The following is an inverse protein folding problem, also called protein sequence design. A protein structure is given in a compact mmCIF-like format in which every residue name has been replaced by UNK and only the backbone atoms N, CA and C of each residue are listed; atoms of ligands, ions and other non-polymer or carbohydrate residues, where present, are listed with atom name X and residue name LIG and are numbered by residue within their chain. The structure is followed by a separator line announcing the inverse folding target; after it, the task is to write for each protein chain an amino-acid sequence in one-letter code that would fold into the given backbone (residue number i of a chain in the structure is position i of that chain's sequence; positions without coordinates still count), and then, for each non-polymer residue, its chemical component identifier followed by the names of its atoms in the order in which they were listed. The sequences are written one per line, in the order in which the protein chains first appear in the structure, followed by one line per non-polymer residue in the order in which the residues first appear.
data_IF_433140593949
#
_entry.id   IF_433140593949
#
_cell.length_a   1.000
_cell.length_b   1.000
_cell.length_c   1.000
_cell.angle_alpha   90.00
_cell.angle_beta   90.00
_cell.angle_gamma   90.00
#
_symmetry.space_group_name_H-M   'P 1'
#
loop_
_entity.id
_entity.type
_entity.pdbx_description
1 polymer ?
#
# COMPACT_ATOMS: atom_id res chain seq x y z
N UNK A 1 29.85 -6.08 -13.84
CA UNK A 1 29.57 -4.58 -14.33
C UNK A 1 28.69 -4.43 -14.17
N UNK A 2 28.20 -3.96 -12.73
CA UNK A 2 26.96 -3.74 -12.12
C UNK A 2 26.78 -1.90 -12.63
N UNK A 3 25.36 -2.41 -13.13
CA UNK A 3 24.68 -0.87 -13.44
C UNK A 3 24.15 0.28 -12.29
N UNK A 4 24.29 1.59 -12.50
CA UNK A 4 24.24 2.60 -12.02
C UNK A 4 23.34 2.70 -11.01
N UNK A 5 23.62 2.87 -9.79
CA UNK A 5 22.46 3.48 -8.42
C UNK A 5 21.47 4.16 -9.12
N UNK A 6 19.81 3.78 -9.31
CA UNK A 6 19.11 5.09 -9.13
C UNK A 6 19.00 6.12 -7.81
N UNK A 7 19.51 7.52 -8.58
CA UNK A 7 19.60 8.53 -7.71
C UNK A 7 18.05 8.63 -7.13
N UNK A 8 17.54 8.71 -6.04
CA UNK A 8 16.42 9.26 -5.51
C UNK A 8 16.26 10.97 -5.86
N UNK A 9 15.68 11.03 -6.91
CA UNK A 9 14.83 12.54 -7.51
C UNK A 9 13.76 13.09 -6.76
N UNK A 10 14.11 13.50 -5.69
CA UNK A 10 12.55 13.48 -4.74
C UNK A 10 12.75 14.73 -4.48
N UNK A 11 12.80 15.98 -4.97
CA UNK A 11 12.75 17.44 -4.67
C UNK A 11 11.72 18.50 -5.77
N UNK A 12 12.15 18.19 -6.87
CA UNK A 12 11.63 19.31 -7.94
C UNK A 12 10.03 18.41 -8.38
N UNK A 13 9.39 17.63 -8.29
CA UNK A 13 8.23 17.43 -8.64
C UNK A 13 6.72 18.86 -8.52
N UNK A 14 6.76 18.86 -6.90
CA UNK A 14 5.96 19.67 -6.69
C UNK A 14 6.05 21.43 -6.92
N UNK A 15 7.15 21.85 -7.11
CA UNK A 15 7.82 22.96 -7.94
C UNK A 15 7.21 22.75 -9.38
N UNK A 16 7.49 21.72 -9.82
CA UNK A 16 7.26 21.41 -11.42
C UNK A 16 6.10 21.54 -12.06
N UNK A 17 4.69 21.31 -11.08
CA UNK A 17 3.99 20.99 -11.09
C UNK A 17 2.93 22.49 -10.84
N UNK A 18 4.00 23.34 -9.94
CA UNK A 18 3.40 24.91 -10.01
C UNK A 18 3.79 25.80 -9.93
N UNK A 19 4.27 26.26 -11.12
CA UNK A 19 5.65 27.37 -11.83
C UNK A 19 4.99 28.60 -11.29
N UNK A 20 4.21 28.73 -11.02
CA UNK A 20 3.37 30.34 -10.34
C UNK A 20 4.39 30.64 -9.39
N UNK A 21 4.37 29.61 -8.25
CA UNK A 21 4.86 29.74 -6.56
C UNK A 21 6.26 29.60 -6.80
N UNK A 22 6.96 30.90 -6.54
CA UNK A 22 8.13 31.00 -6.29
C UNK A 22 8.66 30.43 -4.25
N UNK A 23 9.74 29.70 -4.64
CA UNK A 23 10.19 29.16 -3.16
C UNK A 23 10.32 30.09 -2.27
N UNK A 24 10.43 31.47 -2.78
CA UNK A 24 10.52 32.36 -1.92
C UNK A 24 9.15 32.56 -1.31
N UNK A 25 8.11 32.28 -1.67
CA UNK A 25 6.66 32.61 -1.17
C UNK A 25 6.38 31.18 -0.09
N UNK A 26 6.61 30.28 -0.59
CA UNK A 26 6.49 29.32 0.01
C UNK A 26 7.02 29.33 1.46
N UNK A 27 8.62 29.53 1.21
CA UNK A 27 9.38 30.06 2.76
C UNK A 27 8.42 31.16 3.63
N UNK A 28 8.29 31.86 2.57
CA UNK A 28 7.00 32.79 3.61
C UNK A 28 6.27 32.29 4.28
N UNK A 29 5.45 31.57 3.78
CA UNK A 29 4.13 30.48 4.08
C UNK A 29 4.44 30.28 5.33
N UNK A 30 5.78 29.20 5.53
CA UNK A 30 6.14 28.26 6.28
C UNK A 30 6.82 29.31 7.58
N UNK A 31 7.31 30.29 7.27
CA UNK A 31 7.80 31.28 8.37
C UNK A 31 6.28 31.93 8.52
N UNK A 32 5.25 32.07 8.23
CA UNK A 32 4.02 32.80 9.03
C UNK A 32 3.26 31.66 9.78
N UNK A 33 3.42 30.50 9.43
CA UNK A 33 2.79 29.06 10.18
C UNK A 33 3.40 28.92 11.28
N UNK A 34 3.40 29.78 12.18
CA UNK A 34 4.02 29.52 13.71
C UNK A 34 3.67 28.67 14.19
N UNK A 35 2.58 27.52 13.74
CA UNK A 35 2.32 26.41 14.64
C UNK A 35 2.86 25.28 14.88
N UNK A 36 2.93 24.60 16.06
CA UNK A 36 3.80 23.15 16.55
C UNK A 36 3.75 22.16 15.93
N UNK A 37 5.13 22.07 15.30
CA UNK A 37 5.24 20.84 14.03
C UNK A 37 6.06 21.33 13.44
N UNK A 38 6.86 19.70 12.68
CA UNK A 38 8.18 19.47 12.26
C UNK A 38 7.69 20.10 10.79
N UNK A 39 8.78 20.46 9.86
CA UNK A 39 8.58 21.54 8.59
C UNK A 39 8.11 20.85 7.83
N UNK A 40 8.40 19.23 7.58
CA UNK A 40 7.55 18.49 6.88
C UNK A 40 5.91 18.63 7.24
N UNK A 41 5.30 18.07 8.76
CA UNK A 41 3.89 18.57 8.50
C UNK A 41 3.25 19.97 8.29
N UNK A 42 4.37 21.04 7.81
CA UNK A 42 4.01 22.00 7.31
C UNK A 42 3.59 22.17 5.94
N UNK A 43 4.33 21.90 5.62
CA UNK A 43 4.72 21.91 4.00
C UNK A 43 3.51 20.80 3.78
N UNK A 44 3.59 19.58 4.18
CA UNK A 44 2.03 18.92 3.74
C UNK A 44 0.63 19.40 4.29
N UNK A 45 0.46 20.31 5.32
CA UNK A 45 -0.39 20.63 4.83
C UNK A 45 -1.01 22.26 3.90
N UNK A 46 0.68 22.45 3.65
CA UNK A 46 0.38 23.39 2.65
C UNK A 46 -0.49 23.06 1.39
N UNK A 47 0.89 21.96 1.56
CA UNK A 47 0.65 20.78 -0.67
C UNK A 47 -1.02 20.36 -0.32
N UNK A 48 -1.69 20.00 1.11
CA UNK A 48 -2.83 19.22 1.13
C UNK A 48 -4.09 20.43 0.80
N UNK A 49 -4.19 21.71 1.44
CA UNK A 49 -5.08 22.55 1.09
C UNK A 49 -4.88 23.10 -0.42
N UNK A 50 -3.45 22.60 -1.39
CA UNK A 50 -3.76 23.13 -2.89
C UNK A 50 -4.27 21.81 -3.38
N UNK A 51 -4.71 20.87 -2.61
CA UNK A 51 -5.04 19.75 -3.47
C UNK A 51 -6.99 19.76 -4.12
N UNK A 52 -6.90 19.27 -5.01
CA UNK A 52 -8.47 19.07 -4.92
C UNK A 52 -9.49 18.13 -3.47
N UNK A 53 -10.49 18.39 -3.61
CA UNK A 53 -10.84 17.82 -2.24
C UNK A 53 -10.75 16.52 -2.31
N UNK A 54 -11.26 15.75 -3.79
CA UNK A 54 -11.66 14.30 -3.95
C UNK A 54 -10.01 13.86 -3.63
N UNK A 55 -8.61 14.61 -4.38
CA UNK A 55 -7.63 14.09 -4.01
C UNK A 55 -6.55 14.06 -3.04
N UNK A 56 -7.12 14.78 -1.99
CA UNK A 56 -6.96 15.19 -0.58
C UNK A 56 -7.68 14.60 0.52
N UNK A 57 -9.03 14.22 -0.22
CA UNK A 57 -9.36 12.83 0.82
C UNK A 57 -8.55 11.26 0.59
N UNK A 58 -8.37 11.17 -0.52
CA UNK A 58 -7.67 9.69 -0.82
C UNK A 58 -6.36 9.76 -0.46
N UNK A 59 -5.73 10.77 -0.67
CA UNK A 59 -4.25 11.05 0.19
C UNK A 59 -4.46 10.66 1.56
N UNK A 60 -5.27 11.19 2.07
CA UNK A 60 -5.65 11.10 4.08
C UNK A 60 -6.20 9.58 4.04
N UNK A 61 -6.87 9.11 2.93
CA UNK A 61 -6.96 7.37 3.25
C UNK A 61 -5.75 6.34 2.81
N UNK A 62 -5.12 6.86 2.09
CA UNK A 62 -3.59 5.94 2.29
C UNK A 62 -3.18 5.63 3.67
N UNK A 63 -3.66 6.27 4.67
CA UNK A 63 -2.77 6.19 5.87
C UNK A 63 -3.26 4.51 6.26
N UNK A 64 -4.30 4.67 5.71
CA UNK A 64 -5.01 3.08 6.28
C UNK A 64 -4.69 2.17 5.22
N UNK A 65 -3.18 2.49 4.49
CA UNK A 65 -2.77 0.82 3.59
C UNK A 65 -1.92 0.00 4.25
N UNK A 66 -1.96 -1.38 4.26
CA UNK A 66 -1.10 -2.05 4.41
C UNK A 66 -0.04 -2.03 4.35
N UNK A 67 1.30 -2.27 5.28
CA UNK A 67 2.81 -1.85 5.13
C UNK A 67 3.19 -0.42 3.82
N UNK A 68 2.25 0.23 4.14
CA UNK A 68 2.95 1.55 3.44
C UNK A 68 2.89 1.52 1.78
N UNK A 69 2.61 0.18 1.17
CA UNK A 69 2.47 0.03 0.11
C UNK A 69 1.01 0.04 -0.64
N UNK A 70 0.92 1.04 -1.79
CA UNK A 70 -0.45 0.96 -2.17
C UNK A 70 -0.63 0.28 -3.83
N UNK A 71 -1.45 -0.38 -4.12
CA UNK A 71 -1.95 -0.55 -5.19
C UNK A 71 -3.36 0.31 -5.85
N UNK A 72 -3.56 0.32 -7.26
CA UNK A 72 -5.02 0.99 -7.62
C UNK A 72 -6.05 0.57 -6.98
N UNK A 73 -6.07 -0.92 -6.90
CA UNK A 73 -6.96 -1.78 -6.20
C UNK A 73 -7.93 -1.03 -4.62
N UNK A 74 -6.48 -1.18 -4.30
CA UNK A 74 -6.58 -0.69 -2.62
C UNK A 74 -6.88 0.15 -2.64
N UNK A 75 -6.45 1.15 -3.67
CA UNK A 75 -6.84 3.15 -3.30
C UNK A 75 -8.29 2.72 -3.64
N UNK A 76 -8.63 2.34 -5.10
CA UNK A 76 -10.09 2.40 -5.27
C UNK A 76 -10.63 1.75 -4.48
N UNK A 77 -10.37 0.51 -3.69
CA UNK A 77 -11.43 -0.09 -2.16
C UNK A 77 -11.47 1.18 -0.89
N UNK A 78 -10.54 1.92 -0.68
CA UNK A 78 -10.25 3.09 0.43
C UNK A 78 -11.27 3.80 -0.16
N UNK A 79 -10.90 4.08 -1.02
CA UNK A 79 -11.77 5.94 -1.35
C UNK A 79 -13.38 5.41 -1.96
N UNK A 80 -13.34 3.98 -2.46
CA UNK A 80 -14.98 3.56 -2.61
C UNK A 80 -15.01 4.01 -4.19
N UNK A 81 -14.27 4.41 -5.17
CA UNK A 81 -14.13 4.73 -6.51
C UNK A 81 -13.59 3.66 -7.58
N UNK A 82 -14.15 3.75 -9.04
CA UNK A 82 -13.58 2.95 -9.47
C UNK A 82 -11.47 3.14 -9.60
N UNK A 83 -11.31 1.85 -10.60
CA UNK A 83 -9.42 2.08 -10.41
C UNK A 83 -8.94 2.40 -10.78
N UNK A 84 -9.63 2.73 -12.36
CA UNK A 84 -8.85 3.67 -13.06
C UNK A 84 -9.40 5.44 -12.68
N UNK A 85 -10.25 5.75 -11.67
CA UNK A 85 -10.06 7.09 -10.98
C UNK A 85 -8.90 7.23 -9.76
N UNK A 86 -9.19 5.93 -9.53
CA UNK A 86 -7.74 5.58 -8.01
C UNK A 86 -6.58 5.93 -8.71
N UNK A 87 -6.06 4.96 -10.27
CA UNK A 87 -4.83 5.38 -10.51
C UNK A 87 -4.66 6.58 -11.42
N UNK A 88 -5.63 6.98 -11.81
CA UNK A 88 -5.49 8.87 -12.27
C UNK A 88 -5.32 9.90 -10.40
N UNK A 89 -5.58 9.37 -9.88
CA UNK A 89 -5.22 9.95 -8.38
C UNK A 89 -3.92 9.94 -7.95
N UNK A 90 -3.70 8.80 -7.97
CA UNK A 90 -2.38 7.85 -7.72
C UNK A 90 -0.89 8.70 -8.29
N UNK A 91 -0.99 8.60 -9.45
CA UNK A 91 -0.63 9.44 -10.55
C UNK A 91 -0.19 10.72 -10.63
N UNK A 92 -1.02 11.59 -9.94
CA UNK A 92 -1.11 13.10 -9.82
C UNK A 92 -1.19 13.18 -8.91
N UNK A 93 -0.79 12.25 -7.38
CA UNK A 93 0.10 12.64 -6.21
C UNK A 93 1.69 12.05 -6.87
N UNK A 94 1.93 11.22 -7.38
CA UNK A 94 3.57 11.35 -7.78
C UNK A 94 3.76 12.19 -8.76
N UNK A 95 3.27 12.96 -9.16
CA UNK A 95 3.55 14.46 -9.87
C UNK A 95 3.90 14.93 -8.92
N UNK A 96 2.90 15.41 -7.95
CA UNK A 96 3.20 16.47 -6.70
C UNK A 96 4.46 15.78 -5.16
N UNK A 97 5.22 14.64 -5.99
CA UNK A 97 5.83 14.18 -5.39
C UNK A 97 5.93 13.42 -4.01
N UNK A 98 4.25 13.52 -3.38
CA UNK A 98 3.62 12.73 -2.13
C UNK A 98 4.11 11.30 -2.09
N UNK A 99 4.12 10.69 -3.30
CA UNK A 99 4.25 9.08 -3.57
C UNK A 99 5.25 8.70 -5.09
N UNK A 100 5.99 7.30 -4.08
CA UNK A 100 6.90 6.62 -5.18
C UNK A 100 6.31 5.76 -6.04
N UNK A 101 6.61 5.63 -7.11
CA UNK A 101 6.13 4.42 -8.19
C UNK A 101 7.28 3.48 -7.86
N UNK A 102 7.22 2.20 -7.33
CA UNK A 102 7.89 1.12 -6.71
C UNK A 102 8.42 0.06 -7.62
N UNK A 103 7.85 0.18 -9.55
CA UNK A 103 8.09 -0.09 -10.25
C UNK A 103 7.76 -1.61 -10.53
N UNK A 104 7.08 -1.96 -9.76
CA UNK A 104 6.33 -3.21 -9.69
C UNK A 104 5.34 -3.68 -11.19
N UNK A 105 5.11 -4.84 -11.35
CA UNK A 105 3.97 -5.11 -12.09
C UNK A 105 2.99 -6.27 -11.48
N UNK A 106 1.77 -6.29 -10.74
CA UNK A 106 0.66 -4.77 -11.36
C UNK A 106 1.45 -3.64 -10.91
N UNK A 107 1.58 -2.10 -10.60
CA UNK A 107 1.82 -0.87 -10.64
C UNK A 107 1.48 -0.47 -8.88
N UNK A 108 2.17 -0.68 -8.24
CA UNK A 108 2.34 -0.05 -6.93
C UNK A 108 2.99 1.09 -6.62
N UNK A 109 2.43 1.61 -5.80
CA UNK A 109 3.06 3.16 -4.96
C UNK A 109 3.20 2.72 -3.99
N UNK A 110 4.65 3.38 -3.04
CA UNK A 110 5.04 3.92 -1.71
C UNK A 110 4.47 5.18 -1.11
N UNK A 111 3.94 4.82 0.15
CA UNK A 111 3.81 5.66 0.93
C UNK A 111 5.01 6.39 1.83
N UNK A 112 5.82 7.25 1.73
CA UNK A 112 6.84 7.62 2.85
C UNK A 112 6.78 7.20 3.97
N UNK A 113 7.53 6.56 4.75
CA UNK A 113 7.14 6.19 6.31
C UNK A 113 7.32 7.52 7.00
N UNK A 114 7.94 8.42 7.10
CA UNK A 114 7.78 9.80 7.47
C UNK A 114 6.51 10.61 7.73
N UNK A 115 5.76 10.19 6.13
CA UNK A 115 4.45 10.62 5.77
C UNK A 115 3.33 10.21 6.54
N UNK A 116 3.44 8.89 6.70
CA UNK A 116 2.61 8.02 7.64
C UNK A 116 1.70 8.32 8.75
N UNK A 117 2.23 8.86 9.68
CA UNK A 117 1.62 9.34 10.83
C UNK A 117 1.16 10.90 10.98
N UNK A 118 1.71 11.32 9.83
CA UNK A 118 0.99 13.02 9.40
C UNK A 118 -0.70 12.74 8.79
N UNK A 119 -0.88 11.63 7.97
CA UNK A 119 -1.58 11.30 6.81
C UNK A 119 -2.93 10.94 7.96
N UNK A 120 -2.27 9.92 9.04
CA UNK A 120 -3.50 9.50 9.92
C UNK A 120 -3.82 10.30 10.49
N UNK A 121 -3.10 11.59 11.24
CA UNK A 121 -3.34 12.90 11.82
C UNK A 121 -4.52 13.71 11.30
N UNK A 122 -4.21 13.91 9.55
CA UNK A 122 -4.85 14.61 8.83
C UNK A 122 -6.32 14.05 8.55
N UNK A 123 -6.00 12.59 8.58
CA UNK A 123 -7.28 11.37 8.37
C UNK A 123 -8.37 11.92 9.68
N UNK A 124 -7.88 11.45 11.03
CA UNK A 124 -8.64 11.91 12.39
C UNK A 124 -8.96 13.11 12.31
N UNK A 125 -8.43 14.24 11.82
CA UNK A 125 -8.89 15.49 11.58
C UNK A 125 -10.13 15.78 10.60
N UNK A 126 -9.95 15.38 10.04
CA UNK A 126 -11.16 15.54 8.87
C UNK A 126 -12.24 14.73 8.33
N UNK A 127 -11.81 13.57 8.52
CA UNK A 127 -12.67 12.53 7.71
C UNK A 127 -13.65 11.93 9.42
N UNK A 128 -14.68 11.51 9.03
CA UNK A 128 -15.91 10.95 10.36
C UNK A 128 -15.24 9.15 10.38
N UNK A 129 -15.24 8.93 11.82
CA UNK A 129 -14.61 7.75 11.96
C UNK A 129 -15.47 6.71 11.43
N UNK A 130 -16.80 7.01 11.56
CA UNK A 130 -17.98 5.76 10.66
C UNK A 130 -17.25 5.56 9.20
N UNK A 131 -16.80 6.31 8.60
CA UNK A 131 -16.15 6.65 7.55
C UNK A 131 -14.77 5.79 7.06
N UNK A 132 -14.01 6.10 8.14
CA UNK A 132 -12.36 5.88 8.04
C UNK A 132 -12.88 3.78 8.55
N UNK A 133 -13.91 3.82 9.21
CA UNK A 133 -13.90 2.44 9.60
C UNK A 133 -14.54 1.31 8.36
N UNK A 134 -15.44 1.89 7.34
CA UNK A 134 -16.13 1.70 6.08
C UNK A 134 -14.80 1.76 5.49
N UNK A 135 -13.84 2.59 4.85
CA UNK A 135 -13.18 2.64 4.32
C UNK A 135 -11.98 1.68 4.50
N UNK A 136 -11.67 0.83 5.76
CA UNK A 136 -10.86 -0.01 6.22
C UNK A 136 -11.83 -1.35 5.82
N UNK A 137 -13.11 -1.64 6.17
CA UNK A 137 -13.83 -2.34 5.71
C UNK A 137 -14.04 -3.31 4.51
N UNK A 138 -13.89 -2.16 3.38
CA UNK A 138 -13.79 -1.94 1.71
C UNK A 138 -12.12 -2.80 1.49
N UNK A 139 -11.36 -2.09 2.49
CA UNK A 139 -9.79 -2.59 2.02
C UNK A 139 -10.08 -4.55 2.30
N UNK A 140 -10.41 -4.44 3.86
CA UNK A 140 -10.08 -5.75 4.12
C UNK A 140 -11.24 -6.85 3.33
N UNK A 141 -12.55 -6.46 2.99
CA UNK A 141 -13.05 -7.34 2.10
C UNK A 141 -12.24 -7.39 1.07
N UNK A 142 -11.88 -6.60 0.04
CA UNK A 142 -10.82 -6.97 -0.82
C UNK A 142 -9.99 -7.62 -1.08
N UNK A 143 -8.99 -7.72 0.38
CA UNK A 143 -8.04 -8.10 0.91
C UNK A 143 -8.27 -9.53 1.23
N UNK A 144 -9.28 -10.16 2.01
CA UNK A 144 -9.44 -11.10 1.78
C UNK A 144 -10.23 -11.77 0.39
N UNK A 145 -10.73 -11.53 -0.32
CA UNK A 145 -11.24 -12.08 -1.32
C UNK A 145 -10.19 -12.05 -2.35
N UNK A 146 -9.35 -11.95 -1.97
CA UNK A 146 -7.69 -11.48 -3.00
C UNK A 146 -7.03 -13.13 -1.87
N UNK A 147 -6.90 -13.05 -1.27
CA UNK A 147 -6.24 -14.61 -0.20
C UNK A 147 -7.16 -15.23 -0.73
N UNK A 148 -8.41 -15.64 -0.81
CA UNK A 148 -9.33 -16.51 -1.13
C UNK A 148 -9.05 -16.72 -3.01
N UNK A 149 -8.96 -16.24 -3.93
CA UNK A 149 -8.04 -16.35 -4.88
C UNK A 149 -6.98 -16.71 -4.91
N UNK A 150 -5.74 -16.48 -4.07
CA UNK A 150 -4.56 -17.05 -4.23
C UNK A 150 -4.96 -18.67 -4.01
N UNK A 151 -5.45 -18.66 -2.67
CA UNK A 151 -5.48 -20.60 -2.10
C UNK A 151 -6.55 -21.23 -3.29
N UNK A 152 -7.67 -20.62 -4.25
CA UNK A 152 -7.95 -21.27 -5.18
C UNK A 152 -7.03 -21.61 -5.74
N UNK A 153 -5.86 -20.86 -6.45
CA UNK A 153 -4.86 -21.25 -7.79
C UNK A 153 -4.24 -22.41 -6.83
N UNK A 154 -3.83 -22.02 -5.66
CA UNK A 154 -2.86 -23.15 -5.41
C UNK A 154 -3.27 -24.18 -4.48
N UNK A 155 -4.62 -24.11 -4.37
CA UNK A 155 -5.56 -25.59 -4.04
C UNK A 155 -5.75 -26.46 -5.39
N UNK A 156 -4.69 -26.81 -6.17
CA UNK A 156 -4.83 -27.00 -7.66
C UNK A 156 -4.72 -28.95 -7.95
N UNK A 157 -5.50 -29.37 -5.92
CA UNK A 157 -4.72 -30.89 -6.40
C UNK A 157 -7.08 -31.35 -5.62
N UNK A 158 -7.61 -30.73 -6.03
CA UNK A 158 -9.29 -30.90 -5.91
C UNK A 158 -9.77 -30.33 -6.61
N UNK A 159 -10.77 -30.77 -7.49
CA UNK A 159 -12.04 -30.64 -8.63
C UNK A 159 -12.93 -29.29 -8.20
N UNK A 160 -13.01 -29.52 -6.73
CA UNK A 160 -13.36 -28.27 -6.05
C UNK A 160 -13.15 -26.91 -6.42
N UNK A 161 -11.96 -27.11 -6.14
CA UNK A 161 -11.50 -25.48 -6.12
C UNK A 161 -11.11 -25.06 -7.95
N UNK A 162 -11.53 -25.83 -9.08
CA UNK A 162 -11.54 -25.16 -10.09
C UNK A 162 -13.10 -24.72 -10.63
N UNK A 163 -14.10 -25.75 -9.93
CA UNK A 163 -15.30 -24.98 -10.51
C UNK A 163 -15.50 -23.75 -9.42
N UNK A 164 -14.61 -23.47 -8.33
CA UNK A 164 -14.88 -21.91 -7.70
C UNK A 164 -14.35 -21.02 -8.25
N UNK A 165 -13.31 -20.95 -9.12
CA UNK A 165 -12.61 -20.26 -10.09
C UNK A 165 -12.66 -20.04 -10.98
N UNK A 166 -13.94 -20.89 -12.00
CA UNK A 166 -15.17 -20.53 -13.19
C UNK A 166 -16.49 -19.49 -12.23
N UNK A 167 -16.24 -19.90 -11.33
CA UNK A 167 -17.79 -18.36 -10.59
C UNK A 167 -16.90 -17.08 -10.40
N UNK A 168 -16.14 -16.82 -9.71
CA UNK A 168 -15.10 -15.89 -9.79
C UNK A 168 -14.72 -14.58 -10.74
N UNK A 169 -15.42 -13.52 -10.77
CA UNK A 169 -15.58 -12.42 -12.07
C UNK A 169 -14.03 -12.24 -12.31
N UNK A 170 -13.90 -12.10 -13.84
CA UNK A 170 -12.41 -11.93 -14.83
C UNK A 170 -11.60 -11.15 -14.12
N UNK A 171 -11.84 -10.06 -13.08
CA UNK A 171 -10.92 -9.11 -12.64
C UNK A 171 -10.28 -9.89 -11.15
N UNK A 172 -10.81 -10.95 -11.17
CA UNK A 172 -9.96 -11.66 -10.12
C UNK A 172 -9.36 -12.59 -10.14
N UNK A 173 -9.29 -13.00 -12.15
CA UNK A 173 -9.10 -14.16 -12.61
C UNK A 173 -7.19 -13.82 -12.90
N UNK A 174 -6.16 -14.06 -12.74
CA UNK A 174 -5.29 -14.29 -13.62
C UNK A 174 -5.15 -14.76 -14.80
N UNK A 175 -4.45 -14.13 -15.77
CA UNK A 175 -4.31 -14.89 -16.76
C UNK A 175 -3.48 -16.20 -17.47
N UNK A 176 -3.88 -17.02 -16.50
CA UNK A 176 -2.84 -18.51 -17.19
C UNK A 176 -1.80 -18.69 -15.51
N UNK A 177 -1.67 -20.60 -15.30
CA UNK A 177 -0.47 -20.40 -14.77
C UNK A 177 0.81 -20.19 -14.76
N UNK A 178 1.50 -19.14 -14.40
CA UNK A 178 2.96 -18.79 -14.73
C UNK A 178 3.67 -20.52 -14.60
N UNK A 179 4.55 -20.70 -15.32
CA UNK A 179 5.52 -21.19 -14.86
C UNK A 179 6.71 -21.29 -13.68
N UNK A 180 6.49 -22.57 -12.88
CA UNK A 180 7.40 -22.55 -11.80
C UNK A 180 8.76 -21.63 -12.24
N UNK A 181 9.29 -20.56 -11.11
CA UNK A 181 10.30 -19.88 -11.86
C UNK A 181 11.58 -20.43 -11.80
N UNK A 182 12.24 -21.37 -13.18
CA UNK A 182 13.21 -21.84 -13.55
C UNK A 182 14.43 -21.01 -12.52
N UNK A 183 14.89 -21.14 -11.39
CA UNK A 183 15.78 -20.73 -10.94
C UNK A 183 15.82 -19.07 -10.33
N UNK A 184 16.10 -18.85 -9.03
CA UNK A 184 16.18 -17.72 -8.50
C UNK A 184 17.41 -18.44 -7.85
N UNK A 185 18.67 -17.80 -8.32
CA UNK A 185 20.08 -18.35 -7.69
C UNK A 185 19.93 -16.92 -6.71
N UNK A 186 19.27 -16.75 -5.48
CA UNK A 186 19.94 -15.70 -4.29
C UNK A 186 20.66 -16.83 -3.61
N UNK A 187 22.42 -16.50 -3.40
CA UNK A 187 23.18 -16.86 -2.88
C UNK A 187 22.69 -15.84 -1.88
N UNK A 188 22.51 -15.94 -0.64
CA UNK A 188 21.97 -15.25 0.85
C UNK A 188 21.42 -15.69 1.74
N UNK A 189 21.55 -16.07 2.71
CA UNK A 189 20.52 -16.37 3.68
C UNK A 189 19.41 -15.42 4.60
N UNK A 190 18.21 -16.14 3.71
CA UNK A 190 17.05 -15.62 4.45
C UNK A 190 17.15 -15.24 6.20
N UNK A 191 17.26 -14.38 6.84
CA UNK A 191 17.01 -14.34 7.98
C UNK A 191 15.50 -14.52 8.60
N UNK A 192 15.19 -15.90 8.43
CA UNK A 192 13.64 -15.97 9.47
C UNK A 192 14.31 -16.83 10.73
N UNK A 193 13.71 -16.96 11.59
CA UNK A 193 14.24 -17.48 12.90
C UNK A 193 13.51 -19.21 12.56
N UNK A 194 14.28 -20.45 12.78
CA UNK A 194 13.64 -21.51 12.44
C UNK A 194 12.05 -21.63 13.36
N UNK A 195 11.13 -21.66 12.81
CA UNK A 195 9.67 -22.46 13.57
C UNK A 195 10.55 -23.82 14.51
N UNK A 196 10.40 -23.64 15.73
CA UNK A 196 10.81 -25.34 16.19
C UNK A 196 9.57 -25.98 15.67
N UNK A 197 10.38 -27.08 15.04
CA UNK A 197 9.20 -28.41 14.87
C UNK A 197 9.11 -29.18 16.35
N UNK A 198 8.22 -29.39 16.67
CA UNK A 198 8.17 -30.13 18.16
C UNK A 198 8.39 -31.36 17.60
N UNK A 199 9.48 -32.18 18.06
CA UNK A 199 9.78 -33.51 17.42
C UNK A 199 8.88 -34.54 18.26
N UNK A 200 8.74 -35.88 17.26
CA UNK A 200 7.83 -36.91 18.04
C UNK A 200 8.77 -37.51 18.82
N UNK A 201 8.68 -37.93 19.68
CA UNK A 201 9.30 -38.48 20.89
C UNK A 201 9.44 -38.41 22.42
N UNK A 202 7.99 -38.51 23.12
CA UNK A 202 7.27 -38.53 23.70
C UNK A 202 6.37 -39.81 23.95
N UNK A 203 7.05 -41.06 24.36
CA UNK A 203 6.41 -42.35 24.89
C UNK A 203 5.62 -42.28 25.64
N UNK A 204 3.89 -42.30 25.24
CA UNK A 204 3.21 -42.45 26.07
C UNK A 204 2.79 -44.02 26.51
N UNK A 205 3.37 -43.82 28.00
CA UNK A 205 2.81 -44.81 29.17
C UNK A 205 1.77 -44.85 29.87
N UNK A 206 0.73 -45.55 29.83
CA UNK A 206 -0.34 -45.46 30.53
C UNK A 206 -0.40 -46.08 31.94
N UNK A 207 -0.01 -45.31 33.13
CA UNK A 207 -0.01 -45.96 34.05
C UNK A 207 -1.84 -46.45 34.77
N UNK A 208 -1.93 -47.49 35.18
CA UNK A 208 -3.36 -47.56 35.66
C UNK A 208 -3.23 -47.02 36.78
N UNK A 209 -4.48 -47.00 37.59
CA UNK A 209 -5.15 -46.10 38.41
C UNK A 209 -4.93 -47.24 39.86
N UNK A 210 -5.30 -46.46 40.99
CA UNK A 210 -5.62 -47.41 42.59
C UNK A 210 -5.86 -46.04 43.46
#
# INVERSE_FOLDING_TARGET
MPGPAGRPRARRGWLAARPQTAVADLAKQLHTDTGQGTVVSRVLRLVHASLPASTARTLRLLSLAPAGLVDPHTAAALAGCSVESARATLDGLVAHGLLHPAGSAPPQYEVPCCLHPLLAALAEEHERPAELRLARARMLERTVRLLQSCRAITETDSDRAREKLLEMPRALRFPSPAPPPTGCACAGPPCWPPRGSPSPTGSWTPSPGA
#
